data_IF_515521343518
#
_entry.id   IF_515521343518
#
_cell.length_a   1.000
_cell.length_b   1.000
_cell.length_c   1.000
_cell.angle_alpha   90.00
_cell.angle_beta   90.00
_cell.angle_gamma   90.00
#
_symmetry.space_group_name_H-M   'P 1'
#
loop_
_entity.id
_entity.type
_entity.pdbx_description
1 polymer ?
#
# COMPACT_ATOMS: atom_id res chain seq x y z
N UNK A 1 -11.98 -27.72 7.45
CA UNK A 1 -10.43 -27.09 7.26
C UNK A 1 -9.93 -25.73 5.97
N UNK A 2 -10.31 -24.39 6.17
CA UNK A 2 -10.31 -23.52 4.95
C UNK A 2 -8.78 -23.48 5.19
N UNK A 3 -8.59 -24.23 3.53
CA UNK A 3 -6.90 -24.26 2.77
C UNK A 3 -6.32 -22.63 3.07
N UNK A 4 -5.34 -22.72 3.30
CA UNK A 4 -4.83 -20.98 3.85
C UNK A 4 -4.69 -21.04 1.84
N UNK A 5 -5.12 -19.69 1.41
CA UNK A 5 -4.89 -19.17 0.04
C UNK A 5 -3.51 -19.30 -0.49
N UNK A 6 -3.40 -19.87 -1.85
CA UNK A 6 -2.15 -20.09 -2.26
C UNK A 6 -1.62 -18.94 -2.60
N UNK A 7 -0.02 -18.87 -2.65
CA UNK A 7 0.99 -17.14 -2.79
C UNK A 7 -0.05 -16.89 -3.78
N UNK A 8 -0.18 -17.80 -5.46
CA UNK A 8 -0.59 -16.76 -6.31
C UNK A 8 -2.12 -15.91 -6.08
N UNK A 9 -2.81 -16.69 -5.65
CA UNK A 9 -4.25 -16.03 -5.44
C UNK A 9 -3.70 -14.97 -3.84
N UNK A 10 -2.83 -15.02 -3.12
CA UNK A 10 -2.68 -13.81 -2.09
C UNK A 10 -2.20 -12.56 -2.80
N UNK A 11 -1.22 -12.67 -4.19
CA UNK A 11 -0.69 -11.66 -4.99
C UNK A 11 -2.09 -11.21 -5.91
N UNK A 12 -2.90 -12.23 -6.40
CA UNK A 12 -4.28 -11.65 -7.47
C UNK A 12 -4.77 -10.53 -6.60
N UNK A 13 -5.19 -10.71 -5.53
CA UNK A 13 -6.00 -10.31 -4.46
C UNK A 13 -4.94 -8.89 -4.09
N UNK A 14 -3.81 -8.52 -3.95
CA UNK A 14 -3.67 -7.78 -3.61
C UNK A 14 -3.21 -6.73 -4.71
N UNK A 15 -2.99 -7.80 -5.55
CA UNK A 15 -2.80 -6.46 -7.36
C UNK A 15 -3.96 -6.23 -7.49
N UNK A 16 -5.32 -6.37 -7.33
CA UNK A 16 -6.92 -5.91 -7.15
C UNK A 16 -6.71 -5.32 -6.14
N UNK A 17 -6.47 -4.87 -5.28
CA UNK A 17 -6.54 -3.84 -4.37
C UNK A 17 -5.88 -2.56 -4.97
N UNK A 18 -4.65 -3.00 -4.97
CA UNK A 18 -4.07 -1.97 -5.51
C UNK A 18 -4.52 -1.02 -6.68
N UNK A 19 -4.95 -1.74 -8.38
CA UNK A 19 -5.98 -1.45 -9.19
C UNK A 19 -7.15 -0.52 -8.31
N UNK A 20 -7.59 -0.78 -7.23
CA UNK A 20 -8.73 0.20 -6.75
C UNK A 20 -8.08 1.41 -6.05
N UNK A 21 -7.20 1.10 -5.23
CA UNK A 21 -6.70 2.04 -4.69
C UNK A 21 -5.79 3.24 -5.47
N UNK A 22 -5.25 2.87 -6.56
CA UNK A 22 -4.85 3.99 -7.91
C UNK A 22 -6.20 4.66 -8.06
N UNK A 23 -7.45 3.89 -8.44
CA UNK A 23 -8.60 4.92 -9.00
C UNK A 23 -9.19 5.58 -8.10
N UNK A 24 -8.84 5.59 -6.76
CA UNK A 24 -9.10 6.34 -5.40
C UNK A 24 -8.27 7.55 -5.65
N UNK A 25 -6.80 7.00 -5.59
CA UNK A 25 -5.95 8.11 -5.89
C UNK A 25 -5.82 9.08 -6.84
N UNK A 26 -6.26 8.43 -7.94
CA UNK A 26 -6.88 9.89 -9.70
C UNK A 26 -7.76 10.34 -9.24
N UNK A 27 -9.04 9.98 -8.71
CA UNK A 27 -9.87 10.58 -8.10
C UNK A 27 -9.56 12.08 -7.32
N UNK A 28 -9.24 11.67 -6.11
CA UNK A 28 -8.28 12.54 -5.32
C UNK A 28 -7.42 13.71 -5.69
N UNK A 29 -6.76 13.42 -6.62
CA UNK A 29 -5.36 14.04 -7.35
C UNK A 29 -6.20 15.14 -8.42
N UNK A 30 -7.30 14.32 -9.09
CA UNK A 30 -8.55 15.36 -9.73
C UNK A 30 -8.94 16.19 -8.84
N UNK A 31 -9.54 15.72 -7.73
CA UNK A 31 -10.37 17.04 -6.83
C UNK A 31 -9.50 17.63 -6.47
N UNK A 32 -8.29 17.78 -5.77
CA UNK A 32 -7.34 18.81 -5.49
C UNK A 32 -6.84 19.68 -6.64
N UNK A 33 -6.79 18.88 -7.78
CA UNK A 33 -6.25 19.81 -9.38
C UNK A 33 -7.72 20.77 -9.40
N UNK A 34 -8.56 20.51 -9.21
CA UNK A 34 -9.89 21.13 -9.36
C UNK A 34 -10.21 22.30 -8.38
N UNK A 35 -9.96 22.28 -7.59
CA UNK A 35 -9.99 23.26 -5.82
C UNK A 35 -9.27 24.61 -6.48
N UNK A 36 -10.49 25.90 -6.46
CA UNK A 36 -10.52 27.27 -6.18
C UNK A 36 -9.82 27.00 -4.97
N UNK A 37 -9.23 28.73 -5.39
CA UNK A 37 -8.12 29.58 -4.48
C UNK A 37 -9.21 29.76 -2.96
N UNK A 38 -10.48 29.93 -3.31
CA UNK A 38 -11.66 30.36 -2.04
C UNK A 38 -12.62 29.39 -2.11
N UNK A 39 -11.74 27.98 -2.57
CA UNK A 39 -12.92 26.76 -2.54
C UNK A 39 -13.20 26.29 -1.68
N UNK A 40 -14.25 25.48 -1.23
CA UNK A 40 -14.25 24.36 -0.08
C UNK A 40 -13.05 23.17 -0.15
N UNK A 41 -12.85 23.57 0.67
CA UNK A 41 -11.47 22.10 1.06
C UNK A 41 -12.02 20.60 1.23
N UNK A 42 -12.89 20.87 2.04
CA UNK A 42 -14.11 20.07 2.98
C UNK A 42 -13.47 18.43 2.31
N UNK A 43 -14.77 18.49 0.54
CA UNK A 43 -14.63 17.14 0.29
C UNK A 43 -12.78 16.67 -0.33
N UNK A 44 -11.87 17.59 -0.50
CA UNK A 44 -10.95 17.35 -0.72
C UNK A 44 -10.30 16.33 0.84
N UNK A 45 -10.14 17.47 1.47
CA UNK A 45 -9.71 16.91 2.56
C UNK A 45 -10.83 15.49 3.42
N UNK A 46 -11.78 14.90 3.14
CA UNK A 46 -12.31 14.16 3.23
C UNK A 46 -12.16 12.69 2.24
N UNK A 47 -12.18 13.20 0.96
CA UNK A 47 -11.57 11.71 0.25
C UNK A 47 -10.30 11.31 0.77
N UNK A 48 -9.25 12.81 0.92
CA UNK A 48 -7.58 12.16 1.48
C UNK A 48 -7.65 11.19 2.64
N UNK A 49 -8.96 11.11 3.55
CA UNK A 49 -8.82 10.74 4.94
C UNK A 49 -9.71 9.53 4.32
N UNK A 50 -10.47 9.53 3.30
CA UNK A 50 -10.89 7.93 3.05
C UNK A 50 -9.83 6.77 2.31
N UNK A 51 -8.35 7.39 1.69
CA UNK A 51 -7.66 6.89 0.77
C UNK A 51 -6.66 6.36 2.42
N UNK A 52 -6.46 7.57 3.24
CA UNK A 52 -5.96 7.13 3.95
C UNK A 52 -6.17 5.63 4.95
N UNK A 53 -7.78 5.98 5.19
CA UNK A 53 -8.14 4.67 6.08
C UNK A 53 -8.04 3.67 5.48
N UNK A 54 -8.44 3.41 3.91
CA UNK A 54 -8.85 2.10 3.03
C UNK A 54 -6.51 1.80 3.23
N UNK A 55 -6.03 2.65 2.89
CA UNK A 55 -4.38 2.48 2.82
C UNK A 55 -4.17 1.63 3.93
N UNK A 56 -4.21 1.94 4.83
CA UNK A 56 -4.06 1.46 6.49
C UNK A 56 -4.64 0.15 6.37
N UNK A 57 -6.18 0.06 6.09
CA UNK A 57 -6.77 -1.32 6.18
C UNK A 57 -5.79 -2.04 4.57
N UNK A 58 -5.31 -1.51 3.86
CA UNK A 58 -4.77 -2.79 3.00
C UNK A 58 -3.26 -3.28 3.29
N UNK A 59 -2.72 -2.34 4.00
CA UNK A 59 -1.25 -3.10 4.41
C UNK A 59 -1.38 -3.85 5.83
N UNK A 60 -2.44 -3.86 6.36
CA UNK A 60 -3.04 -4.36 7.82
C UNK A 60 -3.40 -6.15 7.05
N UNK A 61 -3.65 -6.13 5.74
CA UNK A 61 -4.09 -7.47 5.52
C UNK A 61 -3.45 -7.68 4.54
N UNK A 62 -2.31 -7.26 3.84
CA UNK A 62 -1.50 -7.55 3.29
C UNK A 62 -0.28 -8.08 4.58
N UNK A 63 0.17 -7.36 5.55
CA UNK A 63 0.83 -8.21 6.41
C UNK A 63 0.00 -9.35 7.20
N UNK A 64 -1.31 -9.48 7.05
CA UNK A 64 -2.07 -10.67 7.29
C UNK A 64 -1.88 -11.96 6.34
N UNK A 65 -1.50 -11.91 4.93
CA UNK A 65 -1.65 -12.35 4.14
C UNK A 65 -0.03 -12.93 3.40
N UNK A 66 0.39 -11.90 3.14
CA UNK A 66 1.51 -12.03 2.91
C UNK A 66 3.31 -12.42 3.77
N UNK A 67 3.13 -12.56 4.73
CA UNK A 67 3.60 -12.65 6.12
C UNK A 67 4.10 -14.19 6.23
N UNK A 68 3.00 -14.84 6.27
CA UNK A 68 3.07 -16.52 5.84
C UNK A 68 3.64 -17.05 4.59
N UNK A 69 2.84 -16.69 3.63
CA UNK A 69 3.76 -16.86 2.04
C UNK A 69 5.18 -16.33 2.45
N UNK A 70 5.76 -15.10 2.67
CA UNK A 70 7.14 -15.20 2.38
C UNK A 70 8.23 -15.81 3.50
N UNK A 71 7.23 -16.34 4.08
CA UNK A 71 8.05 -17.07 5.54
C UNK A 71 8.81 -18.26 5.04
N UNK A 72 7.24 -18.84 4.29
CA UNK A 72 7.51 -20.37 3.54
C UNK A 72 8.03 -20.34 2.10
N UNK A 73 8.41 -19.29 1.83
CA UNK A 73 8.86 -19.02 0.21
C UNK A 73 10.21 -19.81 -0.23
N UNK A 74 11.05 -18.94 0.48
CA UNK A 74 12.52 -19.68 0.59
C UNK A 74 13.56 -19.79 2.02
N UNK A 75 14.74 -20.15 1.89
CA UNK A 75 15.51 -20.13 3.09
C UNK A 75 15.46 -18.79 3.60
N UNK A 76 15.42 -17.55 3.01
CA UNK A 76 15.17 -15.68 3.43
C UNK A 76 13.75 -15.56 4.31
N UNK A 77 12.96 -16.32 4.16
CA UNK A 77 11.69 -15.81 5.42
C UNK A 77 11.69 -14.93 6.59
N UNK A 78 12.51 -15.56 7.44
CA UNK A 78 12.46 -14.47 8.66
C UNK A 78 13.08 -13.16 7.61
N UNK A 79 13.91 -13.03 7.33
CA UNK A 79 14.56 -11.62 7.10
C UNK A 79 13.72 -10.63 5.81
N UNK A 80 12.87 -11.45 5.13
CA UNK A 80 12.04 -10.79 4.25
C UNK A 80 11.12 -10.27 5.49
N UNK A 81 10.19 -11.20 6.06
CA UNK A 81 9.25 -10.59 6.98
C UNK A 81 9.32 -9.48 7.89
N UNK A 82 10.52 -9.48 8.36
CA UNK A 82 11.54 -8.74 9.73
C UNK A 82 11.33 -6.97 8.85
N UNK A 83 12.17 -7.11 7.17
CA UNK A 83 12.54 -6.02 6.68
C UNK A 83 10.87 -5.65 6.04
N UNK A 84 9.78 -6.46 5.30
CA UNK A 84 8.88 -5.88 5.35
C UNK A 84 7.74 -5.46 6.37
N UNK A 85 8.00 -5.97 7.23
CA UNK A 85 7.23 -5.11 8.47
C UNK A 85 8.17 -3.71 9.32
N UNK A 86 9.34 -3.74 8.94
CA UNK A 86 9.74 -2.37 9.60
C UNK A 86 9.42 -1.50 8.18
N UNK A 87 9.54 -1.69 6.85
CA UNK A 87 8.70 -1.01 5.36
C UNK A 87 7.77 -0.37 5.62
N UNK A 88 6.80 -1.15 5.98
CA UNK A 88 5.49 -1.05 6.31
C UNK A 88 5.31 0.05 7.60
N UNK A 89 5.89 -0.11 8.82
CA UNK A 89 5.93 0.72 9.56
C UNK A 89 6.44 2.38 9.61
N UNK A 90 7.39 2.34 8.62
CA UNK A 90 8.47 3.52 8.39
C UNK A 90 6.94 4.33 7.75
N UNK A 91 6.36 3.29 6.61
CA UNK A 91 5.43 3.80 5.66
C UNK A 91 4.07 4.25 6.33
N UNK A 92 4.00 3.74 7.36
CA UNK A 92 2.06 4.14 7.98
C UNK A 92 2.50 5.37 8.58
N UNK A 93 3.96 5.59 9.69
CA UNK A 93 4.17 7.06 10.33
C UNK A 93 4.26 8.38 9.08
N UNK A 94 4.94 7.92 8.10
CA UNK A 94 5.21 8.67 6.95
C UNK A 94 3.48 9.55 6.41
N UNK A 95 2.77 8.44 5.80
CA UNK A 95 1.66 8.61 5.34
C UNK A 95 0.62 9.22 6.33
N UNK A 96 0.46 9.10 7.73
CA UNK A 96 -0.01 9.52 8.82
C UNK A 96 0.30 10.86 8.81
N UNK A 97 1.46 11.42 9.32
CA UNK A 97 1.90 12.88 8.82
C UNK A 97 1.74 13.83 7.86
N UNK A 98 1.67 12.83 6.56
CA UNK A 98 1.08 13.96 5.23
C UNK A 98 -0.47 14.49 5.05
N UNK A 99 -1.32 13.08 5.62
CA UNK A 99 -2.52 12.81 5.87
C UNK A 99 -2.80 13.89 6.79
N UNK A 100 -2.62 14.00 8.01
CA UNK A 100 -2.68 14.71 8.93
C UNK A 100 -2.47 16.17 8.54
N UNK A 101 -1.46 16.63 7.68
CA UNK A 101 -1.05 17.39 7.23
C UNK A 101 -1.91 18.14 5.85
N UNK A 102 -2.71 17.01 5.03
CA UNK A 102 -3.86 17.68 4.45
C UNK A 102 -4.93 18.11 5.03
N UNK A 103 -5.07 17.50 5.75
CA UNK A 103 -6.40 17.59 7.08
C UNK A 103 -5.90 19.25 8.16
N UNK A 104 -4.74 19.35 8.19
CA UNK A 104 -4.43 20.81 9.01
C UNK A 104 -4.16 21.95 7.73
N UNK A 105 -3.71 22.09 6.79
CA UNK A 105 -4.00 22.87 5.88
C UNK A 105 -5.02 23.61 5.96
N UNK A 106 -4.31 25.07 5.94
CA UNK A 106 -5.18 26.20 6.06
C UNK A 106 -5.55 27.20 4.62
N UNK A 107 -5.05 26.35 3.33
CA UNK A 107 -5.35 27.25 1.90
C UNK A 107 -5.36 26.02 0.88
N UNK A 108 -6.13 26.35 -0.06
CA UNK A 108 -6.49 25.32 -1.13
C UNK A 108 -5.24 25.03 -1.95
N UNK A 109 -4.02 25.87 -1.86
CA UNK A 109 -2.91 25.75 -2.26
C UNK A 109 -2.26 24.57 -1.50
N UNK A 110 -1.73 24.79 0.08
CA UNK A 110 -0.94 24.00 0.93
C UNK A 110 -2.06 22.16 0.50
N UNK A 111 -3.19 22.25 0.52
CA UNK A 111 -4.35 21.11 0.44
C UNK A 111 -4.04 20.54 -0.92
N UNK A 112 -3.56 21.17 -1.69
CA UNK A 112 -2.73 20.48 -3.27
C UNK A 112 -1.67 20.28 -3.11
N UNK A 113 -0.38 20.86 -2.80
CA UNK A 113 0.56 20.57 -2.65
C UNK A 113 0.68 18.87 -1.43
N UNK A 114 0.25 19.06 -0.67
CA UNK A 114 0.06 17.72 0.12
C UNK A 114 -0.73 16.31 -0.17
N UNK A 115 -1.61 16.99 -1.14
CA UNK A 115 -2.43 15.68 -2.05
C UNK A 115 -1.39 15.30 -2.93
N UNK A 116 -0.93 16.15 -3.70
CA UNK A 116 0.38 15.51 -4.68
C UNK A 116 1.44 15.08 -3.89
N UNK A 117 1.73 15.25 -2.85
CA UNK A 117 2.89 14.24 -2.44
C UNK A 117 2.16 13.18 -1.73
N UNK A 118 1.02 13.34 -1.24
CA UNK A 118 0.55 11.93 -0.62
C UNK A 118 0.25 10.79 -1.92
N UNK A 119 -0.30 11.57 -2.63
CA UNK A 119 -0.75 10.75 -3.83
C UNK A 119 0.65 9.88 -5.01
N UNK A 120 1.59 11.13 -4.46
CA UNK A 120 3.22 10.19 -5.57
C UNK A 120 3.59 8.99 -4.60
N UNK A 121 3.37 9.51 -3.37
CA UNK A 121 4.34 8.42 -2.52
C UNK A 121 3.70 7.21 -2.47
N UNK A 122 2.20 7.16 -2.79
CA UNK A 122 1.45 5.41 -2.28
C UNK A 122 1.46 5.24 -3.72
N UNK A 123 1.70 5.83 -4.85
CA UNK A 123 1.92 5.34 -6.29
C UNK A 123 3.54 4.37 -6.48
N UNK A 124 4.66 5.58 -6.01
CA UNK A 124 6.00 4.87 -5.53
C UNK A 124 6.05 3.65 -4.80
N UNK A 125 5.31 3.25 -3.48
CA UNK A 125 5.49 2.73 -2.53
C UNK A 125 4.48 1.12 -3.30
N UNK A 126 3.26 1.44 -4.28
CA UNK A 126 2.66 0.10 -4.73
C UNK A 126 3.84 -0.18 -6.20
N UNK A 127 4.44 0.48 -6.60
CA UNK A 127 5.29 0.21 -7.96
C UNK A 127 6.47 -0.73 -7.08
N UNK A 128 7.22 0.21 -5.94
CA UNK A 128 8.09 -0.75 -5.54
C UNK A 128 7.74 -2.26 -4.83
N UNK A 129 6.75 -2.25 -4.30
CA UNK A 129 6.01 -3.73 -3.71
C UNK A 129 5.58 -4.25 -4.83
N UNK A 130 4.96 -4.00 -6.35
CA UNK A 130 4.78 -5.07 -7.18
C UNK A 130 6.08 -5.63 -7.45
N UNK A 131 6.98 -4.52 -7.57
CA UNK A 131 8.21 -5.50 -8.15
C UNK A 131 9.12 -6.31 -7.19
N UNK A 132 9.17 -6.19 -5.67
CA UNK A 132 9.81 -6.90 -4.97
C UNK A 132 9.18 -7.63 -4.47
N UNK A 133 8.02 -7.67 -3.57
CA UNK A 133 7.21 -8.75 -2.83
C UNK A 133 6.32 -9.35 -3.35
N UNK A 134 5.80 -9.15 -4.63
CA UNK A 134 4.27 -9.25 -5.39
C UNK A 134 5.29 -10.06 -6.43
N UNK A 135 6.25 -10.14 -6.79
CA UNK A 135 7.23 -10.54 -7.85
C UNK A 135 6.60 -12.31 -8.41
N UNK A 136 5.93 -12.57 -9.29
CA UNK A 136 5.07 -13.67 -9.80
C UNK A 136 6.34 -15.03 -9.83
N UNK A 137 7.81 -14.88 -9.35
CA UNK A 137 8.83 -15.61 -9.24
C UNK A 137 8.87 -15.73 -8.24
N UNK A 138 8.69 -14.97 -6.87
CA UNK A 138 8.67 -15.10 -5.24
C UNK A 138 7.51 -15.78 -5.43
N UNK A 139 6.25 -15.18 -5.41
CA UNK A 139 4.94 -16.03 -4.92
C UNK A 139 4.38 -16.79 -6.17
N UNK A 140 5.21 -17.87 -6.30
CA UNK A 140 4.90 -18.97 -7.13
C UNK A 140 4.04 -20.13 -6.42
N UNK A 141 3.15 -21.17 -6.50
CA UNK A 141 2.56 -22.03 -5.82
C UNK A 141 3.69 -23.27 -5.77
N UNK A 142 4.39 -22.81 -7.05
CA UNK A 142 5.79 -24.61 -6.39
C UNK A 142 6.78 -24.26 -5.55
N UNK A 143 6.17 -24.76 -4.15
CA UNK A 143 7.29 -25.11 -3.42
C UNK A 143 8.60 -25.56 -3.74
N UNK A 144 9.71 -25.20 -3.71
CA UNK A 144 10.94 -25.37 -3.86
C UNK A 144 11.15 -26.45 -2.74
N UNK A 145 11.15 -27.27 -2.59
CA UNK A 145 11.20 -28.30 -1.73
C UNK A 145 12.94 -28.26 -1.71
N UNK A 146 13.57 -27.82 -1.34
CA UNK A 146 14.89 -27.48 -1.47
C UNK A 146 15.17 -28.75 0.29
N UNK A 147 15.08 -30.09 -0.37
CA UNK A 147 15.46 -31.25 0.67
C UNK A 147 17.35 -31.17 0.25
N UNK A 148 18.29 -30.33 0.91
CA UNK A 148 19.32 -30.28 1.12
C UNK A 148 19.39 -31.70 2.48
N UNK A 149 18.90 -32.77 2.22
CA UNK A 149 19.58 -34.51 3.10
C UNK A 149 20.58 -34.75 2.58
N UNK A 150 21.65 -34.57 3.75
CA UNK A 150 22.95 -35.23 3.32
C UNK A 150 23.07 -36.55 3.15
#
# INVERSE_FOLDING_TARGET
>A
MSESPKPSEIRERILAQHAQLRTQLDALEKAAAELEADGDMGPVKAAAKDVHDRLFAHVKEEEQLLVPALREADGFGPVRVDALRQEHREQRELLDGICQGVLDAHSSAEVKERVDDLVRRIREDMEEEERTHLDPNLLKDDLVTTSFGG
#
